data_IF_447334748117
#
_entry.id   IF_447334748117
#
_cell.length_a   1.000
_cell.length_b   1.000
_cell.length_c   1.000
_cell.angle_alpha   90.00
_cell.angle_beta   90.00
_cell.angle_gamma   90.00
#
_symmetry.space_group_name_H-M   'P 1'
#
loop_
_entity.id
_entity.type
_entity.pdbx_description
1 polymer ?
#
# COMPACT_ATOMS: atom_id res chain seq x y z
N UNK A 1 -4.90 6.55 24.03
CA UNK A 1 -4.18 6.10 24.13
C UNK A 1 -3.06 7.18 24.61
N UNK A 2 -1.77 6.79 25.48
CA UNK A 2 -0.81 7.48 25.33
C UNK A 2 0.19 7.88 24.66
N UNK A 3 0.67 9.19 24.57
CA UNK A 3 1.92 9.52 23.38
C UNK A 3 2.92 8.41 23.48
N UNK A 4 3.56 7.90 24.60
CA UNK A 4 4.24 7.21 24.62
C UNK A 4 4.02 6.09 24.20
N UNK A 5 2.54 5.19 23.50
CA UNK A 5 2.28 3.99 23.25
C UNK A 5 2.44 4.43 21.51
N UNK A 6 2.09 5.70 21.16
CA UNK A 6 1.88 6.49 19.63
C UNK A 6 3.48 6.22 19.41
N UNK A 7 4.37 6.85 20.03
CA UNK A 7 5.90 6.76 20.05
C UNK A 7 6.40 5.33 19.54
N UNK A 8 5.92 4.29 20.57
CA UNK A 8 6.35 2.73 19.88
C UNK A 8 5.67 2.41 19.13
N UNK A 9 4.44 2.58 18.55
CA UNK A 9 4.19 2.29 17.05
C UNK A 9 4.87 2.40 16.11
N UNK A 10 4.70 4.14 16.05
CA UNK A 10 5.98 4.88 14.72
C UNK A 10 7.18 3.98 15.11
N UNK A 11 7.90 3.70 15.56
CA UNK A 11 9.05 3.04 15.92
C UNK A 11 8.97 1.39 15.38
N UNK A 12 8.14 0.81 15.78
CA UNK A 12 8.07 -0.47 15.11
C UNK A 12 7.61 -0.58 13.39
N UNK A 13 6.69 0.18 12.98
CA UNK A 13 5.96 0.46 11.95
C UNK A 13 7.39 0.80 11.31
N UNK A 14 8.31 2.37 11.21
CA UNK A 14 9.36 2.45 10.42
C UNK A 14 10.89 1.06 10.71
N UNK A 15 10.39 0.26 12.18
CA UNK A 15 11.45 -0.48 12.01
C UNK A 15 11.19 -1.74 10.34
N UNK A 16 9.67 -2.22 10.45
CA UNK A 16 8.89 -3.33 10.35
C UNK A 16 9.02 -3.07 8.42
N UNK A 17 8.64 -1.50 8.08
CA UNK A 17 8.79 -1.40 6.87
C UNK A 17 10.69 -1.34 6.37
N UNK A 18 11.18 -0.82 6.78
CA UNK A 18 12.28 -0.32 6.54
C UNK A 18 13.41 -1.83 6.20
N UNK A 19 12.56 -2.95 7.22
CA UNK A 19 13.35 -3.96 7.03
C UNK A 19 12.67 -4.85 5.88
N UNK A 20 11.71 -4.71 5.46
CA UNK A 20 10.83 -4.97 4.29
C UNK A 20 11.45 -4.48 2.96
N UNK A 21 11.16 -3.12 2.76
CA UNK A 21 11.31 -2.37 1.79
C UNK A 21 12.70 -1.45 1.18
N UNK A 22 13.43 -1.37 2.42
CA UNK A 22 14.57 -0.72 2.52
C UNK A 22 15.25 0.60 3.79
N UNK A 23 15.87 0.47 4.57
CA UNK A 23 16.29 1.62 5.37
C UNK A 23 16.10 2.90 4.91
N UNK A 24 15.20 3.36 5.76
CA UNK A 24 14.52 4.38 5.90
C UNK A 24 15.83 5.73 5.60
N UNK A 25 15.62 6.40 3.77
CA UNK A 25 16.80 7.30 3.90
C UNK A 25 17.22 8.76 4.33
N UNK A 26 16.08 9.05 5.03
CA UNK A 26 15.74 10.62 5.68
C UNK A 26 16.14 9.98 6.96
N UNK A 27 16.76 11.13 7.78
CA UNK A 27 17.36 11.20 9.35
C UNK A 27 16.01 11.51 10.11
N UNK A 28 15.21 11.74 9.78
CA UNK A 28 14.23 11.95 10.82
C UNK A 28 12.81 12.20 10.20
N UNK A 29 11.52 11.78 10.97
CA UNK A 29 10.21 11.61 10.61
C UNK A 29 9.37 11.83 11.77
N UNK A 30 8.34 13.04 11.58
CA UNK A 30 7.65 13.63 12.53
C UNK A 30 6.72 12.93 12.10
N UNK A 31 5.65 12.58 13.88
CA UNK A 31 4.46 11.70 14.08
C UNK A 31 4.04 12.79 14.82
N UNK A 32 2.96 13.65 13.82
CA UNK A 32 2.04 14.82 14.81
C UNK A 32 0.46 13.88 14.83
N UNK A 33 0.57 13.59 15.82
CA UNK A 33 -1.14 12.89 16.73
C UNK A 33 -1.95 14.02 17.68
N UNK A 34 -2.82 13.83 16.36
CA UNK A 34 -4.39 14.59 16.60
C UNK A 34 -5.32 14.01 16.81
N UNK A 35 -6.67 14.27 16.95
CA UNK A 35 -7.78 13.46 17.02
C UNK A 35 -8.81 14.24 16.18
N UNK A 36 -8.76 15.24 15.51
CA UNK A 36 -9.90 16.00 15.06
C UNK A 36 -9.47 16.64 13.89
N UNK A 37 -8.97 15.63 12.56
CA UNK A 37 -9.44 15.88 11.12
C UNK A 37 -10.15 15.45 10.46
N UNK A 38 -10.65 15.97 9.40
CA UNK A 38 -11.44 15.42 8.53
C UNK A 38 -11.10 14.11 7.63
N UNK A 39 -10.11 13.72 8.01
CA UNK A 39 -9.73 12.30 7.28
C UNK A 39 -9.16 11.60 8.33
N UNK A 40 -8.58 10.41 8.10
CA UNK A 40 -8.11 9.58 9.12
C UNK A 40 -6.31 9.50 9.22
N UNK A 41 -5.52 9.68 8.57
CA UNK A 41 -4.30 10.28 8.64
C UNK A 41 -4.16 11.06 6.98
N UNK A 42 -2.61 11.46 7.28
CA UNK A 42 -2.01 12.48 6.17
C UNK A 42 -0.54 11.97 6.16
N UNK A 43 -0.48 11.34 4.63
CA UNK A 43 1.38 11.09 4.66
C UNK A 43 2.26 11.91 4.08
N UNK A 44 2.00 13.39 4.42
CA UNK A 44 3.60 13.63 3.94
C UNK A 44 4.75 13.75 3.55
N UNK A 45 5.84 13.08 2.53
CA UNK A 45 7.08 12.74 3.22
C UNK A 45 7.58 14.02 3.90
N UNK A 46 8.05 12.54 4.93
CA UNK A 46 8.69 12.84 6.30
C UNK A 46 7.92 13.51 7.26
N UNK A 47 6.55 13.82 6.91
CA UNK A 47 5.78 14.09 7.94
C UNK A 47 4.35 13.73 8.26
N UNK A 48 3.79 12.51 9.18
CA UNK A 48 3.11 11.81 8.95
C UNK A 48 1.91 12.91 10.24
N UNK A 49 0.50 13.09 9.32
CA UNK A 49 -0.51 13.08 10.48
C UNK A 49 -1.50 12.28 10.49
N UNK A 50 -2.13 11.61 11.98
CA UNK A 50 -2.57 10.96 12.56
C UNK A 50 -4.04 10.85 13.20
N UNK A 51 -4.73 10.67 13.80
CA UNK A 51 -5.42 9.61 14.56
C UNK A 51 -4.93 8.81 15.49
N UNK A 52 -5.34 8.55 17.14
CA UNK A 52 -4.75 7.72 17.86
C UNK A 52 -5.34 6.28 17.60
N UNK A 53 -4.64 6.03 16.72
CA UNK A 53 -4.69 4.64 16.24
C UNK A 53 -3.35 4.03 15.51
N UNK A 54 -3.31 2.40 15.89
CA UNK A 54 -1.89 1.93 15.85
C UNK A 54 -1.86 1.24 14.24
N UNK A 55 -3.03 1.34 13.45
CA UNK A 55 -3.10 0.74 12.19
C UNK A 55 -3.20 1.74 11.58
N UNK A 56 -3.72 2.86 11.58
CA UNK A 56 -3.88 4.25 10.49
C UNK A 56 -2.30 5.07 10.56
N UNK A 57 -1.63 4.73 12.07
CA UNK A 57 -0.08 5.13 12.54
C UNK A 57 0.69 4.40 11.45
N UNK A 58 0.18 2.98 11.21
CA UNK A 58 1.62 2.02 10.74
C UNK A 58 1.21 2.03 9.56
N UNK A 59 0.01 2.17 8.55
CA UNK A 59 -0.36 3.11 7.50
C UNK A 59 0.27 4.10 6.93
N UNK A 60 -0.15 5.37 7.79
CA UNK A 60 0.83 6.43 7.54
C UNK A 60 2.51 6.59 7.07
N UNK A 61 2.98 5.83 8.03
CA UNK A 61 4.24 5.52 8.09
C UNK A 61 4.84 4.53 6.51
N UNK A 62 3.93 3.93 6.77
CA UNK A 62 3.96 2.94 5.17
C UNK A 62 3.81 3.88 4.07
N UNK A 63 3.36 4.92 3.77
CA UNK A 63 3.91 5.93 2.93
C UNK A 63 4.76 6.47 2.97
N UNK A 64 5.58 6.35 3.82
CA UNK A 64 6.84 7.26 3.58
C UNK A 64 7.76 6.34 2.86
N UNK A 65 7.64 4.47 2.38
CA UNK A 65 8.02 4.53 1.06
C UNK A 65 7.66 3.92 0.03
N UNK A 66 5.63 3.41 -0.24
CA UNK A 66 5.10 4.07 -1.14
C UNK A 66 4.84 5.06 -1.02
N UNK A 67 4.68 6.02 -2.52
CA UNK A 67 4.32 7.28 -2.58
C UNK A 67 5.57 8.19 -2.28
N UNK A 68 5.93 8.09 -0.96
CA UNK A 68 6.91 9.16 -0.23
C UNK A 68 8.62 8.51 -1.05
N UNK A 69 9.25 7.76 -0.74
CA UNK A 69 10.31 7.73 -1.75
C UNK A 69 10.10 6.50 -2.89
N UNK A 70 9.15 5.60 -3.27
CA UNK A 70 8.63 5.16 -4.62
C UNK A 70 7.39 5.80 -4.69
N UNK A 71 7.65 7.12 -5.45
CA UNK A 71 6.92 8.02 -6.05
C UNK A 71 6.20 6.98 -6.98
N UNK A 72 4.47 7.75 -6.92
CA UNK A 72 3.89 7.32 -8.31
C UNK A 72 2.88 8.55 -8.65
N UNK A 73 2.04 8.11 -9.60
CA UNK A 73 1.08 8.84 -10.01
C UNK A 73 -0.41 8.73 -9.21
N UNK A 74 -0.41 9.51 -8.00
CA UNK A 74 -1.47 9.43 -6.91
C UNK A 74 -3.15 9.66 -7.81
N UNK A 75 -2.82 10.26 -8.57
CA UNK A 75 -4.02 10.52 -9.57
C UNK A 75 -4.56 9.71 -10.37
N UNK A 76 -3.52 9.09 -11.28
CA UNK A 76 -3.83 8.08 -12.29
C UNK A 76 -4.20 6.77 -11.85
N UNK A 77 -2.84 6.08 -10.89
CA UNK A 77 -2.53 5.18 -10.36
C UNK A 77 -2.96 4.98 -8.47
N UNK A 78 -4.17 5.62 -8.32
CA UNK A 78 -3.94 5.50 -6.36
C UNK A 78 -3.59 4.31 -5.97
N UNK A 79 -3.75 3.21 -6.52
CA UNK A 79 -3.74 1.95 -6.06
C UNK A 79 -2.21 1.97 -5.64
N UNK A 80 -1.19 2.16 -6.62
CA UNK A 80 0.27 1.77 -6.22
C UNK A 80 0.24 2.69 -4.71
N UNK A 81 -0.17 3.95 -4.20
CA UNK A 81 -0.13 4.52 -3.25
C UNK A 81 -0.34 3.19 -2.02
N UNK A 82 -2.05 3.30 -1.94
CA UNK A 82 -2.82 3.60 -0.97
C UNK A 82 -3.01 1.50 -0.86
N UNK A 83 -3.15 0.77 -2.08
CA UNK A 83 -3.17 -0.73 -1.82
C UNK A 83 -1.70 -1.13 -1.68
N UNK A 84 -0.81 -0.81 -1.56
CA UNK A 84 0.71 -0.72 -1.35
C UNK A 84 0.61 -0.91 0.30
N UNK A 85 0.74 0.43 0.93
CA UNK A 85 0.48 0.98 2.00
C UNK A 85 -0.54 -0.11 2.98
N UNK A 86 -1.17 -0.47 2.52
CA UNK A 86 -2.17 -1.07 3.49
C UNK A 86 -1.78 -2.78 3.34
N UNK A 87 -0.96 -3.47 2.38
CA UNK A 87 -0.32 -4.15 2.55
C UNK A 87 0.60 -4.54 3.33
N UNK A 88 1.87 -3.03 3.21
CA UNK A 88 2.21 -2.84 3.95
C UNK A 88 1.97 -3.04 5.44
N UNK A 89 1.02 -2.40 6.03
CA UNK A 89 0.20 -2.33 6.83
C UNK A 89 -0.35 -3.96 7.45
N UNK A 90 -0.75 -4.74 6.70
CA UNK A 90 -1.11 -5.63 7.02
C UNK A 90 0.26 -6.82 7.61
N UNK A 91 1.40 -6.58 6.78
CA UNK A 91 2.52 -6.90 6.79
C UNK A 91 3.41 -6.76 8.04
N UNK A 92 3.22 -5.68 8.56
CA UNK A 92 3.51 -4.93 9.90
C UNK A 92 3.01 -5.86 11.01
N UNK A 93 1.59 -5.98 10.91
CA UNK A 93 0.72 -6.49 11.88
C UNK A 93 0.64 -7.82 11.86
N UNK A 94 1.19 -8.48 10.88
CA UNK A 94 1.46 -9.89 11.34
C UNK A 94 -0.24 -10.21 10.22
N UNK A 95 -0.74 -9.74 9.42
CA UNK A 95 -1.99 -10.19 8.69
C UNK A 95 -1.45 -11.44 7.66
N UNK A 96 -2.30 -11.67 7.17
CA UNK A 96 -2.10 -13.10 6.30
C UNK A 96 -3.13 -13.10 5.20
N UNK A 97 -3.93 -11.45 5.23
CA UNK A 97 -5.01 -11.25 4.51
C UNK A 97 -5.86 -12.52 4.13
N UNK A 98 -6.17 -13.20 5.53
CA UNK A 98 -7.11 -14.28 5.36
C UNK A 98 -8.42 -13.27 5.74
N UNK A 99 -9.57 -13.89 4.68
CA UNK A 99 -10.99 -13.32 5.05
C UNK A 99 -10.87 -11.85 4.53
N UNK A 100 -9.63 -11.56 3.76
CA UNK A 100 -9.98 -9.88 3.01
C UNK A 100 -10.94 -9.76 2.12
N UNK A 101 -11.14 -10.61 1.31
CA UNK A 101 -12.48 -10.95 -0.01
C UNK A 101 -13.74 -11.32 0.67
N UNK A 102 -14.12 -11.07 2.38
CA UNK A 102 -15.38 -11.17 2.80
C UNK A 102 -15.86 -9.69 2.78
N UNK A 103 -15.58 -8.45 2.85
CA UNK A 103 -15.72 -7.59 2.81
C UNK A 103 -16.22 -6.50 1.85
N UNK A 104 -15.46 -7.28 1.15
CA UNK A 104 -15.45 -6.20 -0.59
C UNK A 104 -16.34 -7.42 -1.93
N UNK A 105 -17.02 -6.49 -2.26
CA UNK A 105 -17.86 -6.82 -3.55
C UNK A 105 -17.71 -5.94 -4.60
N UNK A 106 -17.74 -6.22 -5.82
CA UNK A 106 -17.49 -5.33 -7.09
C UNK A 106 -19.33 -4.57 -7.26
N UNK A 107 -19.52 -3.22 -7.24
CA UNK A 107 -20.18 -2.71 -7.60
C UNK A 107 -21.20 -2.61 -8.88
N UNK A 108 -20.08 -2.82 -9.57
CA UNK A 108 -20.09 -2.72 -11.38
C UNK A 108 -18.93 -3.17 -11.93
N UNK A 109 -19.06 -3.66 -13.37
CA UNK A 109 -18.23 -4.00 -14.60
C UNK A 109 -16.80 -3.15 -14.59
N UNK A 110 -17.38 -1.60 -14.04
CA UNK A 110 -16.60 -0.48 -15.02
C UNK A 110 -15.65 -0.48 -13.49
N UNK A 111 -15.97 -0.97 -12.36
CA UNK A 111 -14.96 -0.75 -11.41
C UNK A 111 -13.64 -1.65 -11.70
N UNK A 112 -12.63 -0.91 -11.55
CA UNK A 112 -10.98 -1.44 -11.64
C UNK A 112 -10.36 -1.07 -10.30
N UNK A 113 -9.18 -1.89 -10.56
CA UNK A 113 -8.08 -1.55 -9.16
C UNK A 113 -7.54 -0.21 -9.21
N UNK A 114 -7.31 -0.15 -10.38
CA UNK A 114 -6.50 1.10 -11.45
C UNK A 114 -7.42 2.22 -12.11
N UNK A 115 -8.38 2.21 -11.49
CA UNK A 115 -9.36 3.66 -11.61
C UNK A 115 -8.60 4.66 -11.36
N UNK A 116 -8.47 5.63 -12.16
CA UNK A 116 -7.71 7.29 -11.28
C UNK A 116 -8.67 8.03 -10.41
N UNK A 117 -8.25 8.93 -9.87
CA UNK A 117 -9.29 9.43 -9.01
C UNK A 117 -10.08 10.48 -10.14
N UNK A 118 -10.35 10.95 -11.53
CA UNK A 118 -11.21 10.60 -11.73
C UNK A 118 -12.67 10.22 -11.86
N UNK A 119 -12.44 8.98 -11.99
CA UNK A 119 -13.41 8.02 -11.92
C UNK A 119 -13.67 8.17 -10.07
N UNK A 120 -12.96 7.94 -9.09
CA UNK A 120 -13.43 7.93 -7.82
C UNK A 120 -13.86 9.37 -7.30
N UNK A 121 -13.73 10.38 -7.66
CA UNK A 121 -14.50 11.53 -8.01
C UNK A 121 -15.62 11.52 -7.82
N UNK A 122 -16.14 10.67 -8.84
CA UNK A 122 -17.78 10.57 -9.38
C UNK A 122 -18.47 9.37 -8.42
N UNK A 123 -17.39 8.47 -7.88
CA UNK A 123 -17.72 7.60 -7.14
C UNK A 123 -17.22 7.00 -5.68
N UNK A 124 -17.15 8.12 -5.04
CA UNK A 124 -16.43 8.57 -3.72
C UNK A 124 -16.65 7.58 -2.79
N UNK A 125 -17.97 6.77 -2.39
CA UNK A 125 -18.40 5.92 -1.52
C UNK A 125 -17.40 4.33 -2.09
N UNK A 126 -17.48 4.43 -3.31
CA UNK A 126 -16.01 3.27 -3.47
C UNK A 126 -14.96 3.25 -3.50
N UNK A 127 -14.52 4.51 -3.45
CA UNK A 127 -12.78 4.27 -3.56
C UNK A 127 -11.91 3.13 -2.31
N UNK A 128 -12.15 3.16 -1.24
CA UNK A 128 -11.55 2.80 -0.32
C UNK A 128 -11.77 1.11 -0.22
N UNK A 129 -12.95 1.21 -0.42
CA UNK A 129 -13.41 -0.43 -0.75
C UNK A 129 -12.52 -1.09 -2.21
N UNK A 130 -12.51 -0.39 -3.42
CA UNK A 130 -11.74 -1.08 -4.11
C UNK A 130 -9.96 -0.57 -4.08
N UNK A 131 -9.33 0.26 -3.76
CA UNK A 131 -8.45 0.77 -3.83
C UNK A 131 -7.93 0.37 -3.22
N UNK A 132 -8.17 0.57 -1.90
CA UNK A 132 -7.28 -0.19 -0.53
C UNK A 132 -8.17 -1.99 -0.68
N UNK A 133 -9.12 -1.87 0.05
CA UNK A 133 -9.98 -3.13 0.36
C UNK A 133 -9.42 -4.89 -0.72
N UNK A 134 -9.93 -4.18 -2.00
CA UNK A 134 -9.55 -5.06 -3.12
C UNK A 134 -8.13 -4.87 -3.67
N UNK A 135 -7.81 -3.57 -3.78
CA UNK A 135 -6.19 -3.99 -4.03
C UNK A 135 -5.17 -4.61 -3.06
N UNK A 136 -5.40 -3.96 -1.37
CA UNK A 136 -4.55 -5.26 -0.93
C UNK A 136 -5.05 -6.45 -0.65
N UNK A 137 -6.17 -7.06 -1.06
CA UNK A 137 -6.51 -8.51 -1.36
C UNK A 137 -5.87 -9.19 -2.55
N UNK A 138 -5.54 -8.32 -3.67
CA UNK A 138 -5.06 -8.33 -4.79
C UNK A 138 -3.08 -9.12 -4.42
N UNK A 139 -3.13 -8.12 -4.12
CA UNK A 139 -1.28 -8.35 -3.20
C UNK A 139 -1.25 -9.54 -2.37
N UNK A 140 -2.17 -9.45 -1.82
CA UNK A 140 -1.99 -10.76 -0.76
C UNK A 140 -2.20 -12.18 -1.31
N UNK A 141 -3.03 -12.03 -2.39
CA UNK A 141 -3.72 -13.19 -3.44
C UNK A 141 -2.06 -13.30 -4.51
N UNK A 142 -1.66 -12.38 -5.19
CA UNK A 142 -0.60 -12.48 -5.35
C UNK A 142 0.94 -12.85 -4.87
N UNK A 143 1.10 -12.86 -3.42
CA UNK A 143 1.96 -13.58 -2.47
C UNK A 143 2.02 -14.92 -2.54
N UNK A 144 0.36 -15.09 -2.68
CA UNK A 144 0.06 -17.12 -2.38
C UNK A 144 0.23 -17.55 -3.53
N UNK A 145 0.20 -16.77 -4.92
CA UNK A 145 1.05 -17.08 -6.43
C UNK A 145 2.54 -17.42 -6.26
N UNK A 146 3.36 -16.11 -5.58
CA UNK A 146 4.57 -15.88 -5.98
C UNK A 146 5.33 -16.94 -4.36
N UNK A 147 4.36 -17.06 -3.18
CA UNK A 147 4.86 -17.85 -1.67
C UNK A 147 5.93 -16.01 -1.57
N UNK A 148 6.25 -16.48 -0.07
CA UNK A 148 6.56 -15.25 1.09
C UNK A 148 7.72 -14.99 0.56
N UNK A 149 8.84 -15.91 -0.02
CA UNK A 149 9.80 -15.82 -0.20
C UNK A 149 10.29 -14.43 -1.22
N UNK A 150 9.55 -15.09 -2.69
CA UNK A 150 9.60 -14.87 -3.78
C UNK A 150 9.03 -13.51 -3.79
N UNK A 151 7.52 -12.95 -3.03
CA UNK A 151 7.32 -11.69 -2.63
C UNK A 151 7.97 -10.94 -2.22
N UNK A 152 8.73 -11.22 -0.90
CA UNK A 152 9.23 -10.60 0.16
C UNK A 152 10.38 -9.97 -0.74
N UNK A 153 11.01 -10.81 -1.56
CA UNK A 153 12.09 -10.44 -2.51
C UNK A 153 11.66 -8.98 -3.67
N UNK A 154 10.50 -9.49 -4.37
CA UNK A 154 10.23 -8.79 -4.94
C UNK A 154 9.96 -7.38 -4.16
N UNK A 155 8.70 -7.22 -3.43
CA UNK A 155 8.82 -6.23 -2.83
C UNK A 155 10.39 -4.89 -2.56
N UNK A 156 11.22 -6.05 -2.02
CA UNK A 156 12.39 -5.17 -1.79
C UNK A 156 13.38 -4.57 -2.86
N UNK A 157 12.81 -5.24 -3.70
CA UNK A 157 13.70 -5.24 -5.17
C UNK A 157 13.17 -4.07 -6.15
N UNK A 158 11.73 -4.42 -6.01
CA UNK A 158 11.03 -3.12 -6.63
C UNK A 158 10.71 -1.61 -6.02
N UNK A 159 11.09 -1.53 -4.30
CA UNK A 159 11.04 -0.62 -3.78
C UNK A 159 12.52 0.21 -3.71
N UNK A 160 13.60 -0.45 -3.96
CA UNK A 160 14.78 -0.07 -4.33
C UNK A 160 15.11 0.11 -5.79
N UNK A 161 14.69 -0.53 -6.61
CA UNK A 161 14.92 -0.01 -8.40
C UNK A 161 13.93 1.36 -8.59
N UNK A 162 12.73 1.50 -8.10
CA UNK A 162 12.09 2.87 -7.93
C UNK A 162 12.45 4.00 -6.53
N UNK A 163 13.46 3.64 -5.85
CA UNK A 163 13.97 4.90 -5.20
C UNK A 163 14.19 6.28 -5.90
N UNK A 164 13.38 7.17 -5.52
CA UNK A 164 13.49 8.42 -6.07
C UNK A 164 12.86 8.77 -7.23
N UNK A 165 12.32 7.44 -7.89
CA UNK A 165 11.76 7.63 -9.16
C UNK A 165 9.78 7.73 -9.13
N UNK A 166 8.99 7.53 -9.96
CA UNK A 166 7.75 7.25 -10.52
C UNK A 166 7.86 6.04 -11.02
N UNK A 167 6.87 5.06 -10.40
CA UNK A 167 6.46 3.72 -10.65
C UNK A 167 5.45 3.82 -11.62
N UNK A 168 5.43 3.03 -12.12
CA UNK A 168 3.90 2.66 -12.74
C UNK A 168 3.42 1.36 -12.81
N UNK A 169 1.90 0.82 -12.94
CA UNK A 169 1.39 -0.19 -12.71
C UNK A 169 1.90 -1.18 -14.08
N UNK A 170 2.37 -0.59 -15.14
CA UNK A 170 3.20 -1.55 -16.22
C UNK A 170 4.37 -1.76 -15.86
N UNK A 171 5.44 -1.25 -14.68
CA UNK A 171 6.61 -1.81 -14.28
C UNK A 171 6.46 -2.28 -13.29
N UNK A 172 5.10 -2.47 -12.02
CA UNK A 172 5.39 -3.39 -10.83
C UNK A 172 4.70 -4.69 -11.72
N UNK A 173 3.88 -4.88 -12.71
CA UNK A 173 3.34 -6.53 -13.27
C UNK A 173 4.71 -6.48 -14.18
N UNK A 174 5.70 -5.96 -14.31
CA UNK A 174 6.58 -6.55 -15.39
C UNK A 174 8.00 -7.29 -14.24
N UNK A 175 7.92 -6.58 -12.94
CA UNK A 175 9.03 -6.70 -12.01
C UNK A 175 8.35 -7.93 -11.34
N UNK A 176 6.74 -8.06 -11.07
CA UNK A 176 6.04 -9.33 -10.14
C UNK A 176 6.34 -10.54 -11.16
N UNK A 177 6.26 -10.24 -12.84
CA UNK A 177 6.49 -11.02 -13.73
C UNK A 177 8.07 -11.74 -13.79
N UNK A 178 9.04 -10.53 -13.36
CA UNK A 178 10.36 -11.66 -13.64
C UNK A 178 10.57 -12.56 -11.63
N UNK A 179 9.77 -11.95 -10.71
CA UNK A 179 9.73 -12.71 -9.49
C UNK A 179 9.21 -14.15 -9.59
N UNK A 180 8.53 -14.85 -11.00
CA UNK A 180 7.72 -16.22 -10.98
C UNK A 180 7.91 -16.62 -12.86
N UNK A 181 7.88 -17.92 -13.06
CA UNK A 181 7.60 -18.49 -14.04
C UNK A 181 6.28 -18.49 -14.60
N UNK A 182 5.37 -18.65 -13.31
CA UNK A 182 3.98 -19.19 -13.59
C UNK A 182 3.88 -17.46 -14.43
N UNK A 183 3.13 -17.71 -15.63
CA UNK A 183 2.29 -16.52 -16.19
C UNK A 183 1.09 -15.62 -15.66
N UNK A 184 1.54 -14.33 -15.26
CA UNK A 184 0.69 -13.95 -14.01
C UNK A 184 -0.78 -12.65 -15.20
N UNK A 185 -1.16 -12.93 -16.44
CA UNK A 185 -1.64 -12.51 -17.39
C UNK A 185 -2.83 -12.75 -16.91
N UNK A 186 -3.63 -13.81 -16.33
CA UNK A 186 -4.84 -14.25 -15.47
C UNK A 186 -5.07 -13.36 -14.30
N UNK A 187 -4.18 -13.47 -13.94
CA UNK A 187 -3.96 -12.74 -11.97
C UNK A 187 -4.58 -11.46 -12.78
N UNK A 188 -4.04 -10.46 -13.33
CA UNK A 188 -3.75 -9.28 -13.82
C UNK A 188 -5.53 -8.74 -14.02
N UNK A 189 -5.66 -10.07 -15.05
CA UNK A 189 -7.01 -9.90 -15.79
C UNK A 189 -8.32 -10.01 -14.08
N UNK A 190 -7.77 -11.22 -13.51
CA UNK A 190 -9.13 -11.63 -12.50
C UNK A 190 -9.43 -10.59 -11.40
N UNK A 191 -8.13 -9.57 -10.83
CA UNK A 191 -8.01 -8.25 -9.69
C UNK A 191 -8.39 -7.21 -10.70
N UNK A 192 -8.80 -7.26 -12.29
CA UNK A 192 -8.65 -6.02 -12.81
C UNK A 192 -7.71 -4.60 -12.54
N UNK A 193 -6.96 -5.34 -12.54
CA UNK A 193 -5.45 -4.63 -12.79
C UNK A 193 -4.65 -4.32 -14.58
N UNK A 194 -5.47 -3.27 -14.62
CA UNK A 194 -4.97 -2.84 -16.19
C UNK A 194 -3.73 -1.85 -16.43
N UNK A 195 -3.24 -1.66 -17.17
CA UNK A 195 -1.96 -1.13 -17.63
C UNK A 195 -0.99 -2.07 -17.93
#
# INVERSE_FOLDING_TARGET
SSSQSMLTTAKTAVDAHAGRFGAYPYGELDAVIDNNFWFGGMEYPGFVLDLVSTTALTHEIGHQWFYGIVGDDEYNSPWLDEAFTDYATDLALGSTGTNCWNSVSWASTAEKITNSMAYWDAHSSRYSTVVYGYGKCALHDLRRVLGDTAMAKLLKDYATSHWYGVSTTAEFKVAAQAATTTDLTSFWTQHRIDG
#
